data_IF_841827802448
#
_entry.id   IF_841827802448
#
_cell.length_a   1.000
_cell.length_b   1.000
_cell.length_c   1.000
_cell.angle_alpha   90.00
_cell.angle_beta   90.00
_cell.angle_gamma   90.00
#
_symmetry.space_group_name_H-M   'P 1'
#
loop_
_entity.id
_entity.type
_entity.pdbx_description
1 polymer ?
#
# COMPACT_ATOMS: atom_id res chain seq x y z
N UNK A 1 -4.24 -26.50 -29.79
CA UNK A 1 -5.05 -27.06 -28.42
C UNK A 1 -3.67 -27.16 -28.33
N UNK A 2 -4.00 -25.88 -26.70
CA UNK A 2 -2.93 -26.14 -25.68
C UNK A 2 -3.10 -27.50 -24.99
N UNK A 3 -1.86 -28.22 -25.32
CA UNK A 3 -1.48 -29.54 -24.28
C UNK A 3 -1.62 -29.44 -22.98
N UNK A 4 -2.01 -29.81 -21.85
CA UNK A 4 -1.96 -29.70 -20.39
C UNK A 4 -0.45 -30.75 -20.14
N UNK A 5 0.24 -30.11 -20.16
CA UNK A 5 1.42 -30.99 -19.70
C UNK A 5 1.40 -30.90 -18.07
N UNK A 6 1.59 -31.92 -17.28
CA UNK A 6 1.36 -32.02 -15.70
C UNK A 6 2.95 -31.65 -15.65
N UNK A 7 3.87 -31.74 -16.18
CA UNK A 7 5.62 -31.49 -16.10
C UNK A 7 5.52 -30.21 -15.30
N UNK A 8 4.46 -29.25 -16.47
CA UNK A 8 4.57 -27.84 -16.66
C UNK A 8 3.97 -27.28 -14.89
N UNK A 9 2.76 -28.13 -14.63
CA UNK A 9 2.57 -27.59 -13.35
C UNK A 9 3.47 -27.94 -12.16
N UNK A 10 4.70 -29.17 -12.00
CA UNK A 10 5.48 -29.52 -11.18
C UNK A 10 6.36 -28.53 -11.33
N UNK A 11 6.65 -27.78 -12.48
CA UNK A 11 7.81 -26.49 -12.47
C UNK A 11 7.42 -25.46 -12.39
N UNK A 12 6.26 -24.88 -12.00
CA UNK A 12 5.80 -24.60 -11.74
C UNK A 12 5.43 -23.58 -10.11
N UNK A 13 5.16 -24.73 -9.76
CA UNK A 13 4.74 -25.12 -8.15
C UNK A 13 5.18 -24.68 -7.27
N UNK A 14 7.14 -24.93 -7.07
CA UNK A 14 7.97 -23.41 -6.27
C UNK A 14 7.53 -22.05 -5.92
N UNK A 15 7.10 -21.64 -7.71
CA UNK A 15 7.36 -20.27 -7.74
C UNK A 15 5.23 -20.18 -7.21
N UNK A 16 4.71 -20.47 -7.51
CA UNK A 16 3.12 -20.55 -7.32
C UNK A 16 3.01 -20.73 -5.64
N UNK A 17 3.66 -21.56 -4.72
CA UNK A 17 3.38 -22.40 -3.50
C UNK A 17 4.43 -20.81 -2.89
N UNK A 18 5.53 -20.08 -3.60
CA UNK A 18 6.05 -18.95 -2.63
C UNK A 18 5.37 -17.42 -2.96
N UNK A 19 4.70 -17.30 -3.99
CA UNK A 19 3.40 -16.31 -4.29
C UNK A 19 2.42 -16.83 -3.12
N UNK A 20 1.81 -17.40 -3.23
CA UNK A 20 0.76 -18.02 -2.19
C UNK A 20 1.23 -17.89 -0.49
N UNK A 21 2.47 -18.41 -0.19
CA UNK A 21 2.85 -17.98 0.70
C UNK A 21 2.94 -16.27 0.98
N UNK A 22 4.02 -15.31 0.76
CA UNK A 22 3.74 -14.61 0.17
C UNK A 22 2.82 -13.47 0.52
N UNK A 23 1.59 -14.12 0.10
CA UNK A 23 0.22 -13.19 0.05
C UNK A 23 -0.41 -13.79 1.43
N UNK A 24 -0.22 -14.62 2.35
CA UNK A 24 -0.77 -14.75 3.43
C UNK A 24 -0.03 -14.34 4.06
N UNK A 25 1.55 -13.86 4.07
CA UNK A 25 2.40 -13.58 5.32
C UNK A 25 1.99 -11.99 4.90
N UNK A 26 1.76 -11.44 3.95
CA UNK A 26 1.17 -9.47 3.86
C UNK A 26 -0.21 -9.24 4.37
N UNK A 27 -1.26 -10.80 4.03
CA UNK A 27 -2.58 -10.23 4.80
C UNK A 27 -2.40 -10.48 6.37
N UNK A 28 -1.75 -11.62 6.92
CA UNK A 28 -1.19 -11.47 8.31
C UNK A 28 -0.72 -10.66 8.74
N UNK A 29 -0.06 -9.78 8.30
CA UNK A 29 0.90 -8.88 8.78
C UNK A 29 -0.41 -7.82 8.62
N UNK A 30 -0.59 -7.17 8.10
CA UNK A 30 -1.85 -6.47 7.58
C UNK A 30 -3.03 -6.67 8.63
N UNK A 31 -3.57 -7.41 9.06
CA UNK A 31 -4.35 -7.80 9.97
C UNK A 31 -3.98 -7.72 11.51
N UNK A 32 -3.08 -8.16 11.79
CA UNK A 32 -2.05 -8.25 12.57
C UNK A 32 -1.99 -6.65 13.17
N UNK A 33 -1.46 -5.63 12.03
CA UNK A 33 -1.14 -4.34 12.60
C UNK A 33 -2.58 -3.46 13.23
N UNK A 34 -3.66 -4.11 12.31
CA UNK A 34 -4.92 -3.30 12.26
C UNK A 34 -5.16 -3.55 13.78
N UNK A 35 -4.74 -4.45 14.43
CA UNK A 35 -5.19 -4.76 15.67
C UNK A 35 -4.36 -3.97 16.71
N UNK A 36 -3.46 -3.06 16.54
CA UNK A 36 -2.83 -2.33 17.38
C UNK A 36 -2.72 -1.00 17.21
N UNK A 37 -3.14 -0.45 17.98
CA UNK A 37 -3.85 0.82 18.09
C UNK A 37 -2.69 1.87 18.27
N UNK A 38 -3.03 2.86 17.22
CA UNK A 38 -2.42 4.17 16.86
C UNK A 38 -2.50 5.39 18.02
N UNK A 39 -2.22 6.51 17.45
CA UNK A 39 -2.66 8.03 18.16
C UNK A 39 -3.35 8.63 16.72
N UNK A 40 -2.86 7.89 15.47
CA UNK A 40 -3.62 9.08 14.28
C UNK A 40 -4.04 7.81 13.45
N UNK A 41 -5.20 8.60 12.41
CA UNK A 41 -5.71 7.61 11.54
C UNK A 41 -4.38 7.56 10.35
N UNK A 42 -4.46 6.59 9.29
CA UNK A 42 -4.20 6.68 7.97
C UNK A 42 -4.30 8.05 7.50
N UNK A 43 -5.36 8.62 7.31
CA UNK A 43 -5.44 9.92 6.74
C UNK A 43 -4.70 11.20 7.32
N UNK A 44 -5.12 11.06 8.88
CA UNK A 44 -4.06 12.22 9.79
C UNK A 44 -2.48 11.87 9.49
N UNK A 45 -2.07 10.83 9.38
CA UNK A 45 -0.60 10.63 9.13
C UNK A 45 -0.29 10.84 8.05
N UNK A 46 -1.13 10.24 6.88
CA UNK A 46 -0.53 10.86 5.73
C UNK A 46 -0.05 12.26 5.29
N UNK A 47 -1.72 12.97 5.56
CA UNK A 47 -1.62 14.51 6.11
C UNK A 47 -0.22 15.15 6.85
N UNK A 48 0.52 14.74 7.96
CA UNK A 48 1.10 15.43 8.83
C UNK A 48 2.84 14.73 8.31
N UNK A 49 2.49 13.76 7.51
CA UNK A 49 3.70 13.03 6.82
C UNK A 49 3.49 14.45 5.44
N UNK A 50 3.13 14.24 4.76
CA UNK A 50 2.79 15.27 3.47
C UNK A 50 3.40 16.95 3.82
N UNK A 51 2.57 17.38 4.65
CA UNK A 51 2.59 18.70 5.24
C UNK A 51 4.28 19.03 5.83
N UNK A 52 4.56 18.36 6.60
CA UNK A 52 6.31 18.28 7.15
C UNK A 52 7.00 18.21 5.89
N UNK A 53 7.11 17.34 5.02
CA UNK A 53 7.53 17.23 3.84
C UNK A 53 7.48 17.90 2.78
N UNK A 54 6.99 19.12 2.47
CA UNK A 54 6.57 19.97 1.76
C UNK A 54 6.33 20.05 0.59
N UNK A 55 4.86 18.94 0.91
CA UNK A 55 3.90 18.06 -0.34
C UNK A 55 2.63 18.83 0.28
N UNK A 56 1.71 19.75 0.55
CA UNK A 56 0.74 20.31 0.99
C UNK A 56 -0.29 20.23 -0.21
N UNK A 57 0.42 20.52 -1.27
CA UNK A 57 -0.74 20.22 -2.45
C UNK A 57 -1.06 18.91 -2.94
N UNK A 58 -0.90 17.65 -2.34
CA UNK A 58 -0.93 16.13 -2.37
C UNK A 58 -2.61 16.12 -1.57
N UNK A 59 -3.52 15.92 -2.41
CA UNK A 59 -4.65 15.88 -1.70
C UNK A 59 -4.86 14.28 -1.51
N UNK A 60 -5.65 13.79 -0.07
CA UNK A 60 -6.04 12.54 0.13
C UNK A 60 -7.67 12.23 -0.03
N UNK A 61 -7.74 10.85 -0.44
CA UNK A 61 -9.03 10.20 -1.04
C UNK A 61 -9.62 9.22 -0.80
N UNK A 62 -10.03 9.02 -0.34
CA UNK A 62 -11.01 7.23 -0.13
C UNK A 62 -11.58 6.76 -1.56
N UNK A 63 -10.15 5.72 -1.83
CA UNK A 63 -10.68 4.89 -2.36
C UNK A 63 -11.24 2.83 -2.32
N UNK A 64 -12.38 2.52 -3.12
CA UNK A 64 -13.02 1.50 -2.46
C UNK A 64 -12.22 0.30 -2.62
N UNK A 65 -12.59 -0.60 -1.85
CA UNK A 65 -11.39 -2.07 -1.80
C UNK A 65 -10.64 -2.07 -0.45
N UNK A 66 -9.80 -3.44 -0.15
CA UNK A 66 -8.94 -3.69 0.40
C UNK A 66 -7.76 -3.92 0.36
N UNK A 67 -7.00 -2.78 0.97
CA UNK A 67 -5.35 -2.56 0.54
C UNK A 67 -5.38 -1.94 -0.78
N UNK A 68 -6.15 -1.10 -1.26
CA UNK A 68 -5.90 -0.84 -2.40
C UNK A 68 -5.25 0.96 -2.72
N UNK A 69 -4.97 1.02 -1.65
CA UNK A 69 -4.10 2.31 -1.48
C UNK A 69 -2.79 2.46 -2.30
N UNK A 70 -3.05 4.06 -2.75
CA UNK A 70 -1.50 4.36 -3.67
C UNK A 70 -1.67 5.43 -3.65
N UNK A 71 -0.38 6.11 -3.99
CA UNK A 71 0.09 7.47 -4.84
C UNK A 71 -0.55 7.39 -6.56
N UNK A 72 -1.01 8.52 -6.82
CA UNK A 72 -1.03 8.60 -8.21
C UNK A 72 -0.15 10.33 -9.05
N UNK A 73 0.47 9.68 -9.39
CA UNK A 73 1.80 10.96 -9.57
C UNK A 73 1.14 12.44 -10.92
N UNK A 74 0.50 11.24 -11.51
CA UNK A 74 -0.15 12.17 -12.73
C UNK A 74 -1.35 13.26 -12.27
N UNK A 75 -1.82 13.09 -11.19
CA UNK A 75 -2.78 13.78 -10.60
C UNK A 75 -2.78 14.43 -9.16
N UNK A 76 -1.48 14.23 -8.78
CA UNK A 76 -1.00 14.13 -7.51
C UNK A 76 -1.83 14.16 -5.86
N UNK A 77 -2.59 12.53 -6.15
CA UNK A 77 -3.97 12.62 -4.79
C UNK A 77 -3.06 10.84 -4.66
N UNK A 78 -2.80 10.84 -2.87
CA UNK A 78 -2.92 9.80 -2.12
C UNK A 78 -4.28 9.12 -2.09
N UNK A 79 -4.40 7.63 -2.57
CA UNK A 79 -5.89 7.10 -2.27
C UNK A 79 -5.57 6.36 -1.10
N UNK A 80 -6.52 6.38 -0.36
CA UNK A 80 -6.46 5.17 1.53
C UNK A 80 -7.87 4.66 0.74
N UNK A 81 -7.57 2.96 1.44
CA UNK A 81 -8.55 2.21 1.60
C UNK A 81 -9.64 2.62 2.57
N UNK A 82 -10.93 2.48 2.18
CA UNK A 82 -11.64 3.07 3.43
C UNK A 82 -11.29 2.66 5.08
N UNK A 83 -10.94 1.04 5.32
CA UNK A 83 -10.41 0.57 6.27
C UNK A 83 -9.01 1.65 6.65
N UNK A 84 -8.13 2.00 6.28
CA UNK A 84 -6.94 2.43 6.30
C UNK A 84 -7.00 4.01 6.50
N UNK A 85 -7.92 4.81 6.00
CA UNK A 85 -8.01 6.42 5.88
C UNK A 85 -8.71 6.35 7.29
N UNK A 86 -9.65 6.06 7.69
CA UNK A 86 -10.63 5.81 8.47
C UNK A 86 -9.61 5.76 10.06
N UNK A 87 -9.52 4.45 10.18
CA UNK A 87 -8.54 3.42 11.71
C UNK A 87 -7.13 3.96 12.21
N UNK A 88 -7.29 4.00 13.11
CA UNK A 88 -5.72 4.69 13.77
C UNK A 88 -5.16 3.24 14.59
N UNK A 89 -4.64 2.61 13.32
CA UNK A 89 -3.91 1.43 13.94
C UNK A 89 -2.58 2.23 13.64
N UNK A 90 -1.17 0.88 13.64
CA UNK A 90 -0.72 1.23 13.53
C UNK A 90 -0.03 0.60 12.07
N UNK A 91 -0.82 -0.54 11.33
CA UNK A 91 -1.04 -0.92 9.63
C UNK A 91 -1.67 0.73 9.15
N UNK A 92 -2.94 0.71 9.70
CA UNK A 92 -2.85 2.16 9.00
C UNK A 92 -2.23 3.30 8.82
N UNK A 93 -1.60 3.61 10.11
CA UNK A 93 -0.90 4.44 9.80
C UNK A 93 0.88 4.38 8.70
N UNK A 94 1.07 3.40 8.99
CA UNK A 94 2.18 2.47 8.06
C UNK A 94 1.81 2.49 6.74
N UNK A 95 0.99 2.32 6.62
CA UNK A 95 0.50 2.37 4.98
C UNK A 95 0.45 3.38 4.41
N UNK A 96 -0.13 4.19 5.01
CA UNK A 96 -0.28 6.07 4.80
C UNK A 96 0.99 6.26 4.39
N UNK A 97 2.07 6.51 5.79
CA UNK A 97 3.25 6.61 5.54
C UNK A 97 4.30 6.02 4.51
N UNK A 98 3.98 4.65 3.77
CA UNK A 98 4.06 4.58 2.74
C UNK A 98 3.84 5.09 1.24
N UNK A 99 2.58 5.24 1.12
CA UNK A 99 2.16 6.46 0.11
C UNK A 99 2.73 7.47 0.11
N UNK A 100 2.57 8.37 1.30
CA UNK A 100 3.53 9.18 1.65
C UNK A 100 4.86 9.86 0.93
N UNK A 101 5.34 8.19 1.40
CA UNK A 101 6.63 8.59 1.01
C UNK A 101 6.86 8.56 -0.87
N UNK A 102 5.96 7.55 -1.67
CA UNK A 102 6.04 7.90 -2.98
C UNK A 102 5.25 9.15 -3.47
N UNK A 103 4.40 9.78 -2.77
CA UNK A 103 4.42 11.62 -3.05
C UNK A 103 5.41 11.85 -2.57
N UNK A 104 6.84 11.93 -1.75
CA UNK A 104 7.57 12.66 -1.66
C UNK A 104 8.82 12.40 -2.21
N UNK A 105 8.79 11.08 -3.00
CA UNK A 105 9.93 10.56 -4.02
C UNK A 105 9.66 11.45 -5.02
N UNK A 106 8.18 11.42 -5.90
CA UNK A 106 7.81 12.39 -6.86
C UNK A 106 8.06 13.83 -6.54
N UNK A 107 7.67 14.27 -5.51
CA UNK A 107 8.05 15.30 -5.54
C UNK A 107 9.39 15.92 -5.79
N UNK A 108 10.55 14.85 -5.18
CA UNK A 108 11.91 15.16 -5.29
C UNK A 108 12.52 14.99 -6.62
N UNK A 109 11.91 14.60 -7.72
CA UNK A 109 11.88 13.76 -9.14
C UNK A 109 12.95 12.75 -8.75
N UNK A 110 12.63 11.34 -7.81
CA UNK A 110 13.61 10.54 -7.78
C UNK A 110 13.77 9.15 -8.94
N UNK A 111 14.51 9.47 -9.74
CA UNK A 111 14.66 8.55 -10.63
C UNK A 111 14.02 7.18 -10.67
N UNK A 112 14.04 6.35 -9.79
CA UNK A 112 13.85 5.23 -9.82
C UNK A 112 12.36 4.71 -10.10
N UNK A 113 11.73 6.18 -9.83
CA UNK A 113 10.04 5.39 -9.76
C UNK A 113 9.46 6.58 -10.86
N UNK A 114 10.33 7.41 -11.77
CA UNK A 114 9.81 8.23 -12.72
C UNK A 114 10.20 7.21 -14.32
#
# INVERSE_FOLDING_TARGET
MLFFDPLYLIMIAPALLLMFWAQIRVKSAFARGMRVPAPLSGAAAARYILDHAGCPDVEIEITPGTLSDHYDPRVRVLRLSQDVYHSRTAAAVGIAAHEAGHALQHAQSYAPLV
#
